data_IF_824530794479
#
_entry.id   IF_824530794479
#
_cell.length_a   1.000
_cell.length_b   1.000
_cell.length_c   1.000
_cell.angle_alpha   90.00
_cell.angle_beta   90.00
_cell.angle_gamma   90.00
#
_symmetry.space_group_name_H-M   'P 1'
#
loop_
_entity.id
_entity.type
_entity.pdbx_description
1 polymer ?
#
# COMPACT_ATOMS: atom_id res chain seq x y z
N UNK A 1 10.63 -22.66 7.75
CA UNK A 1 10.21 -24.33 8.73
C UNK A 1 10.32 -23.09 9.94
N UNK A 2 10.96 -22.39 10.57
CA UNK A 2 11.25 -21.78 12.20
C UNK A 2 9.79 -20.75 11.96
N UNK A 3 9.14 -20.14 10.96
CA UNK A 3 8.18 -18.98 11.34
C UNK A 3 7.17 -19.39 11.36
N UNK A 4 6.80 -21.00 11.31
CA UNK A 4 5.77 -21.57 11.49
C UNK A 4 5.37 -22.31 13.22
N UNK A 5 6.02 -21.79 13.87
CA UNK A 5 6.05 -21.81 15.15
C UNK A 5 5.74 -19.96 15.87
N UNK A 6 6.09 -18.54 14.97
CA UNK A 6 6.01 -18.16 15.33
C UNK A 6 4.43 -17.33 15.02
N UNK A 7 4.06 -18.06 13.55
CA UNK A 7 2.38 -17.96 13.54
C UNK A 7 1.91 -18.84 13.53
N UNK A 8 1.80 -19.70 14.80
CA UNK A 8 1.04 -20.29 15.68
C UNK A 8 0.65 -21.63 14.75
N UNK A 9 1.31 -22.04 13.54
CA UNK A 9 0.98 -23.12 12.36
C UNK A 9 1.74 -23.88 12.72
N UNK A 10 2.20 -24.34 14.14
CA UNK A 10 3.33 -25.65 13.83
C UNK A 10 2.58 -27.14 13.14
N UNK A 11 1.29 -26.84 13.08
CA UNK A 11 1.22 -28.85 12.32
C UNK A 11 1.46 -28.39 11.43
N UNK A 12 1.45 -27.26 10.48
CA UNK A 12 2.43 -27.44 8.65
C UNK A 12 3.39 -27.27 8.67
N UNK A 13 4.47 -27.24 9.96
CA UNK A 13 6.07 -27.42 9.58
C UNK A 13 6.42 -28.32 8.61
N UNK A 14 5.86 -29.57 8.47
CA UNK A 14 6.48 -30.67 7.83
C UNK A 14 5.82 -30.39 6.64
N UNK A 15 4.74 -29.88 5.93
CA UNK A 15 4.23 -29.61 4.89
C UNK A 15 5.29 -28.56 4.18
N UNK A 16 5.95 -27.31 5.07
CA UNK A 16 5.95 -26.12 4.27
C UNK A 16 8.07 -26.75 4.26
N UNK A 17 8.39 -27.50 5.25
CA UNK A 17 9.64 -28.04 5.29
C UNK A 17 9.81 -28.86 3.68
N UNK A 18 8.98 -29.81 3.59
CA UNK A 18 8.64 -30.41 2.41
C UNK A 18 8.56 -30.02 0.85
N UNK A 19 7.55 -28.39 0.90
CA UNK A 19 7.63 -27.79 -0.12
C UNK A 19 9.38 -27.14 -0.68
N UNK A 20 9.61 -26.84 0.82
CA UNK A 20 10.93 -25.95 0.36
C UNK A 20 11.92 -27.04 0.20
N UNK A 21 11.95 -28.24 0.62
CA UNK A 21 13.01 -28.90 0.30
C UNK A 21 13.01 -30.10 -1.39
N UNK A 22 11.75 -30.02 -1.62
CA UNK A 22 11.43 -29.90 -3.17
C UNK A 22 11.36 -28.92 -4.28
N UNK A 23 11.58 -27.65 -4.04
CA UNK A 23 11.63 -26.50 -4.22
C UNK A 23 13.32 -26.85 -4.91
N UNK A 24 14.12 -26.61 -3.49
CA UNK A 24 15.80 -27.01 -3.59
C UNK A 24 16.15 -27.84 -4.45
N UNK A 25 15.68 -29.25 -4.76
CA UNK A 25 15.63 -30.63 -5.16
C UNK A 25 15.63 -29.93 -6.98
N UNK A 26 14.55 -29.19 -6.93
CA UNK A 26 13.56 -29.49 -8.58
C UNK A 26 13.67 -27.76 -8.83
N UNK A 27 14.85 -27.21 -8.49
CA UNK A 27 14.27 -25.81 -8.75
C UNK A 27 14.46 -25.40 -9.94
N UNK A 28 15.71 -25.66 -10.86
CA UNK A 28 15.79 -25.23 -12.43
C UNK A 28 14.81 -26.05 -13.18
N UNK A 29 13.72 -26.94 -12.93
CA UNK A 29 13.07 -27.47 -13.83
C UNK A 29 11.81 -26.43 -13.47
N UNK A 30 11.67 -26.33 -12.25
CA UNK A 30 10.50 -25.44 -11.45
C UNK A 30 10.35 -23.91 -11.96
N UNK A 31 11.28 -23.70 -11.87
CA UNK A 31 11.63 -21.99 -12.67
C UNK A 31 11.67 -22.11 -14.22
N UNK A 32 12.31 -23.05 -15.08
CA UNK A 32 11.71 -23.26 -16.50
C UNK A 32 10.33 -22.98 -17.35
N UNK A 33 9.41 -23.84 -16.11
CA UNK A 33 8.09 -24.02 -16.21
C UNK A 33 7.57 -22.26 -16.13
N UNK A 34 7.79 -21.69 -14.84
CA UNK A 34 7.45 -20.09 -14.15
C UNK A 34 7.99 -19.44 -15.42
N UNK A 35 9.24 -19.03 -16.22
CA UNK A 35 9.87 -18.77 -17.13
C UNK A 35 9.32 -18.33 -18.19
N UNK A 36 8.92 -19.81 -18.79
CA UNK A 36 7.82 -19.72 -19.73
C UNK A 36 6.27 -19.77 -19.60
N UNK A 37 5.64 -19.50 -18.28
CA UNK A 37 4.85 -19.12 -18.32
C UNK A 37 4.74 -17.29 -17.39
N UNK A 38 5.40 -16.56 -17.40
CA UNK A 38 5.59 -15.80 -16.49
C UNK A 38 4.91 -14.45 -16.42
N UNK A 39 4.14 -14.58 -17.87
CA UNK A 39 2.22 -13.95 -17.61
C UNK A 39 2.01 -14.20 -17.08
N UNK A 40 1.24 -15.81 -16.59
CA UNK A 40 0.15 -16.56 -15.95
C UNK A 40 0.73 -15.91 -14.09
N UNK A 41 1.61 -14.97 -13.41
CA UNK A 41 1.59 -14.33 -12.65
C UNK A 41 -0.12 -13.94 -12.43
N UNK A 42 -0.79 -13.59 -13.55
CA UNK A 42 -2.06 -12.65 -13.43
C UNK A 42 -3.13 -13.74 -14.63
N UNK A 43 -3.99 -14.20 -14.21
CA UNK A 43 -5.14 -14.52 -14.74
C UNK A 43 -4.73 -14.43 -15.88
N UNK A 44 -5.43 -15.54 -16.95
CA UNK A 44 -4.99 -15.35 -18.68
C UNK A 44 -6.29 -14.80 -18.85
N UNK A 45 -7.38 -14.57 -18.21
CA UNK A 45 -8.72 -13.47 -18.97
C UNK A 45 -8.60 -11.85 -18.47
N UNK A 46 -7.27 -11.68 -17.71
CA UNK A 46 -7.21 -10.68 -17.26
C UNK A 46 -6.21 -9.96 -18.51
N UNK A 47 -5.29 -10.98 -18.13
CA UNK A 47 -4.11 -10.49 -19.35
C UNK A 47 -4.80 -10.69 -20.44
N UNK A 48 -5.55 -11.17 -21.06
CA UNK A 48 -6.32 -11.24 -22.42
C UNK A 48 -6.92 -9.60 -22.67
N UNK A 49 -7.74 -9.20 -21.63
CA UNK A 49 -8.28 -7.73 -21.62
C UNK A 49 -7.38 -7.11 -22.02
N UNK A 50 -6.24 -6.59 -20.62
CA UNK A 50 -5.27 -5.66 -20.86
C UNK A 50 -4.65 -5.97 -22.51
N UNK A 51 -4.59 -6.74 -23.27
CA UNK A 51 -4.12 -7.21 -24.09
C UNK A 51 -4.97 -6.70 -25.44
N UNK A 52 -6.23 -6.64 -25.09
CA UNK A 52 -7.24 -6.16 -26.24
C UNK A 52 -7.31 -4.95 -25.90
N UNK A 53 -7.33 -3.85 -24.94
CA UNK A 53 -7.19 -2.69 -24.53
C UNK A 53 -6.35 -1.69 -24.70
N UNK A 54 -4.71 -1.93 -24.61
CA UNK A 54 -3.75 -1.36 -24.50
C UNK A 54 -3.07 -2.06 -25.37
N UNK A 55 -1.94 -1.28 -26.17
CA UNK A 55 -0.89 -1.84 -26.86
C UNK A 55 0.19 -2.26 -26.07
N UNK A 56 0.45 -0.61 -25.13
CA UNK A 56 1.45 -1.46 -23.51
C UNK A 56 1.04 -2.30 -22.86
N UNK A 57 0.34 -3.35 -22.83
CA UNK A 57 0.09 -4.24 -21.89
C UNK A 57 0.83 -5.12 -21.38
N UNK A 58 2.13 -5.39 -21.83
CA UNK A 58 3.15 -6.06 -20.91
C UNK A 58 3.35 -4.95 -20.10
N UNK A 59 4.36 -3.63 -20.23
CA UNK A 59 4.66 -2.63 -19.18
C UNK A 59 3.17 -2.43 -17.86
N UNK A 60 1.98 -2.44 -18.11
CA UNK A 60 0.85 -2.42 -17.49
C UNK A 60 1.02 -4.01 -16.26
N UNK A 61 1.39 -5.46 -17.15
CA UNK A 61 1.46 -6.37 -16.18
C UNK A 61 2.74 -6.47 -15.44
N UNK A 62 3.49 -5.77 -16.04
CA UNK A 62 5.23 -5.31 -15.04
C UNK A 62 5.16 -4.37 -14.35
N UNK A 63 4.61 -3.62 -14.25
CA UNK A 63 4.44 -2.37 -13.40
C UNK A 63 3.45 -3.26 -11.85
N UNK A 64 2.31 -3.96 -12.30
CA UNK A 64 1.73 -4.83 -11.18
C UNK A 64 2.46 -5.52 -10.24
N UNK A 65 3.44 -6.34 -11.13
CA UNK A 65 4.53 -7.01 -10.33
C UNK A 65 5.23 -6.63 -9.48
N UNK A 66 5.34 -4.90 -9.78
CA UNK A 66 6.65 -4.28 -8.72
C UNK A 66 6.07 -3.90 -7.61
N UNK A 67 6.99 -4.15 -6.73
CA UNK A 67 6.71 -3.50 -5.43
C UNK A 67 5.99 -1.89 -5.66
N UNK A 68 4.87 -2.37 -5.13
CA UNK A 68 3.92 -0.57 -4.86
C UNK A 68 5.11 0.43 -4.16
N UNK A 69 4.37 1.38 -4.39
CA UNK A 69 5.40 2.95 -3.85
C UNK A 69 4.28 3.04 -2.72
N UNK A 70 5.20 3.11 -1.15
CA UNK A 70 4.37 3.54 -0.01
C UNK A 70 4.37 5.15 -0.04
N UNK A 71 3.03 5.28 -0.04
CA UNK A 71 2.62 6.78 -0.26
C UNK A 71 2.02 7.04 1.22
N UNK A 72 2.31 7.56 2.19
CA UNK A 72 2.14 8.64 3.52
C UNK A 72 0.96 10.09 3.17
N UNK A 73 -0.19 9.71 4.21
CA UNK A 73 -0.85 10.70 3.91
C UNK A 73 -0.84 11.40 5.56
N UNK A 74 0.24 12.79 5.54
CA UNK A 74 0.09 13.44 6.95
C UNK A 74 -0.59 14.09 7.63
N UNK A 75 -1.18 13.73 8.75
CA UNK A 75 -2.42 14.22 9.54
C UNK A 75 -2.14 15.84 9.34
N UNK A 76 -3.03 16.75 9.05
CA UNK A 76 -2.40 18.32 8.86
C UNK A 76 -2.87 19.16 10.43
N UNK A 77 -3.52 18.29 11.12
CA UNK A 77 -4.09 18.36 12.38
C UNK A 77 -2.79 18.81 13.59
N UNK A 78 -2.25 17.60 13.42
CA UNK A 78 -0.89 16.99 14.34
C UNK A 78 0.52 17.69 13.35
N UNK A 79 0.21 17.76 12.29
CA UNK A 79 1.69 18.01 11.70
C UNK A 79 1.24 18.45 9.93
N UNK A 80 2.72 19.72 9.60
CA UNK A 80 2.60 19.91 8.18
C UNK A 80 3.63 18.24 7.69
N UNK A 81 3.03 18.81 6.17
CA UNK A 81 4.46 17.59 5.43
C UNK A 81 5.44 18.04 5.44
N UNK A 82 5.95 19.36 5.92
CA UNK A 82 7.47 19.54 5.83
C UNK A 82 7.57 19.34 7.19
N UNK A 83 6.85 19.42 8.16
CA UNK A 83 7.69 18.86 9.56
C UNK A 83 7.68 17.53 9.47
N UNK A 84 6.58 16.98 9.42
CA UNK A 84 6.87 15.46 9.30
C UNK A 84 8.13 14.92 8.21
N UNK A 85 8.46 15.24 7.11
CA UNK A 85 9.55 15.04 6.46
C UNK A 85 10.95 15.38 7.12
N UNK A 86 11.14 16.19 8.29
CA UNK A 86 12.07 16.19 9.17
C UNK A 86 12.37 15.09 10.02
N UNK A 87 11.27 14.72 10.45
CA UNK A 87 11.38 14.16 11.69
C UNK A 87 11.60 12.21 11.04
N UNK A 88 10.86 12.42 9.47
CA UNK A 88 11.72 10.72 8.56
C UNK A 88 12.93 11.25 8.20
N UNK A 89 13.62 12.44 8.32
CA UNK A 89 14.98 12.95 7.97
C UNK A 89 15.77 12.48 9.45
N UNK A 90 15.26 12.72 9.92
CA UNK A 90 16.17 12.13 11.75
C UNK A 90 16.07 10.83 11.98
N UNK A 91 15.28 10.25 11.59
CA UNK A 91 15.64 8.72 11.75
C UNK A 91 16.11 7.46 10.01
N UNK A 92 17.12 8.92 9.22
CA UNK A 92 17.18 8.08 8.19
C UNK A 92 16.78 7.94 7.45
N UNK A 93 15.34 8.11 7.13
CA UNK A 93 13.78 7.54 6.18
C UNK A 93 13.75 8.92 5.13
N UNK A 94 14.59 8.49 3.60
CA UNK A 94 14.66 9.40 2.85
C UNK A 94 13.12 9.45 2.24
N UNK A 95 12.43 10.89 1.85
CA UNK A 95 11.07 10.55 1.71
C UNK A 95 10.71 11.88 0.13
N UNK A 96 9.97 12.15 -0.17
CA UNK A 96 9.87 12.29 -1.68
C UNK A 96 8.64 13.22 -1.86
N UNK A 97 8.75 14.58 -1.69
CA UNK A 97 8.15 15.24 -2.50
C UNK A 97 6.77 15.03 -3.54
N UNK A 98 5.49 15.62 -3.89
CA UNK A 98 4.54 15.55 -4.68
C UNK A 98 3.75 16.56 -5.21
N UNK A 99 2.93 16.75 -5.95
CA UNK A 99 1.92 17.77 -6.01
C UNK A 99 0.98 18.07 -5.12
N UNK A 100 0.34 16.77 -4.09
CA UNK A 100 -0.25 16.58 -3.31
C UNK A 100 0.26 17.42 -1.84
N UNK A 101 -0.79 18.40 -1.34
CA UNK A 101 0.16 18.58 -0.30
C UNK A 101 0.00 17.82 1.30
N UNK A 102 -0.32 16.91 1.10
CA UNK A 102 -0.87 15.99 2.14
C UNK A 102 0.26 14.41 2.31
N UNK A 103 0.39 14.95 1.17
CA UNK A 103 1.21 13.23 0.68
C UNK A 103 3.04 13.81 0.60
N UNK A 104 3.10 12.39 1.16
CA UNK A 104 5.10 12.12 0.54
C UNK A 104 4.86 10.45 0.71
N UNK A 105 5.73 10.20 -0.76
CA UNK A 105 6.30 9.10 -0.70
C UNK A 105 7.45 8.67 -0.16
N UNK A 106 7.55 7.37 0.05
CA UNK A 106 8.92 7.07 0.84
C UNK A 106 9.41 6.47 -0.41
N UNK A 107 10.93 6.61 -0.34
CA UNK A 107 11.65 5.77 -1.61
C UNK A 107 11.86 4.63 -1.32
N UNK A 108 11.58 4.19 -0.42
CA UNK A 108 11.98 2.62 0.18
C UNK A 108 10.54 2.19 1.03
N UNK A 109 9.64 1.31 0.22
CA UNK A 109 8.69 1.02 1.48
C UNK A 109 9.34 0.09 2.81
N UNK A 110 8.82 0.59 3.91
CA UNK A 110 8.97 0.07 5.29
C UNK A 110 7.90 -0.46 6.28
N UNK A 111 8.30 -0.54 7.24
CA UNK A 111 7.42 -1.38 8.74
C UNK A 111 6.61 0.00 8.96
N UNK A 112 5.21 -0.08 9.21
CA UNK A 112 4.60 1.16 9.56
C UNK A 112 5.09 1.47 10.91
N UNK A 113 5.60 0.21 11.93
CA UNK A 113 6.29 0.67 12.78
C UNK A 113 7.54 1.42 13.32
N UNK A 114 7.94 1.91 12.17
CA UNK A 114 8.99 1.94 12.03
C UNK A 114 8.41 3.61 11.54
N UNK A 115 8.05 4.18 11.32
CA UNK A 115 7.48 6.07 11.37
C UNK A 115 7.19 6.54 12.76
N UNK A 116 7.65 7.68 12.61
CA UNK A 116 7.72 8.27 13.79
C UNK A 116 6.63 8.71 14.10
N UNK A 117 5.48 8.50 15.06
CA UNK A 117 4.17 8.76 15.89
C UNK A 117 3.08 8.16 14.90
N UNK A 118 3.42 6.98 14.28
CA UNK A 118 2.59 6.38 13.46
C UNK A 118 1.27 5.83 14.23
N UNK A 119 1.07 5.42 15.39
CA UNK A 119 0.10 4.98 16.12
C UNK A 119 -0.53 6.02 17.37
N UNK A 120 0.30 7.54 16.99
CA UNK A 120 -0.58 8.63 17.78
C UNK A 120 -1.05 8.95 16.06
N UNK A 121 -1.22 8.63 14.55
CA UNK A 121 -2.34 9.06 13.79
C UNK A 121 -1.78 10.19 13.22
N UNK A 122 -0.22 10.35 13.66
CA UNK A 122 0.91 11.52 12.64
C UNK A 122 1.01 11.46 11.08
N UNK A 123 0.56 10.05 10.41
CA UNK A 123 0.46 9.40 9.41
C UNK A 123 -0.61 8.26 8.75
N UNK A 124 -0.76 8.58 7.75
CA UNK A 124 -1.69 7.26 7.76
C UNK A 124 -1.29 6.88 6.10
N UNK A 125 -1.29 5.32 5.95
CA UNK A 125 -0.45 4.92 4.50
C UNK A 125 -1.89 5.19 3.47
N UNK A 126 -1.61 5.45 2.71
CA UNK A 126 -2.89 5.62 2.06
C UNK A 126 -1.82 6.20 0.47
N UNK A 127 -2.90 5.16 -1.01
CA UNK A 127 -2.45 5.66 -2.27
C UNK A 127 -2.46 7.02 -2.52
N UNK A 128 -1.76 7.83 -3.37
CA UNK A 128 -1.38 9.23 -3.64
C UNK A 128 -2.98 9.45 -4.38
N UNK A 129 -3.54 8.67 -5.12
CA UNK A 129 -4.90 9.10 -5.61
C UNK A 129 -6.45 9.06 -5.20
N UNK A 130 -6.10 7.88 -3.67
CA UNK A 130 -7.03 7.97 -2.59
C UNK A 130 -7.05 9.57 -2.07
N UNK A 131 -5.97 9.61 -1.58
CA UNK A 131 -5.59 11.08 -1.15
C UNK A 131 -6.49 12.30 -2.04
N UNK A 132 -6.28 11.93 -3.33
CA UNK A 132 -6.88 13.50 -3.79
C UNK A 132 -8.83 13.24 -3.59
N UNK A 133 -9.38 12.92 -2.90
CA UNK A 133 -10.94 12.25 -2.68
C UNK A 133 -11.19 13.35 -1.52
N UNK A 134 -10.86 13.94 -0.36
CA UNK A 134 -11.25 14.47 0.41
C UNK A 134 -10.32 16.07 -0.19
N UNK A 135 -9.47 16.20 -0.73
CA UNK A 135 -8.63 17.25 -1.22
C UNK A 135 -10.11 17.79 -2.57
N UNK A 136 -10.51 17.19 -2.87
CA UNK A 136 -11.89 17.70 -4.30
C UNK A 136 -13.25 17.48 -3.68
N UNK A 137 -13.19 16.95 -2.55
CA UNK A 137 -14.39 17.43 -1.51
C UNK A 137 -14.41 18.54 -0.88
N UNK A 138 -13.53 19.18 -0.95
CA UNK A 138 -13.44 20.39 0.20
C UNK A 138 -14.39 20.35 1.21
N UNK A 139 -14.13 19.45 2.31
CA UNK A 139 -15.10 18.98 3.39
C UNK A 139 -14.77 20.29 4.36
N UNK A 140 -16.22 20.89 4.79
CA UNK A 140 -16.65 22.02 5.69
C UNK A 140 -17.20 21.52 6.60
N UNK A 141 -16.57 22.59 7.85
CA UNK A 141 -17.55 22.00 9.46
C UNK A 141 -18.46 22.29 8.92
N UNK A 142 -19.91 21.42 10.04
CA UNK A 142 -20.88 21.21 10.20
C UNK A 142 -21.88 20.41 8.90
N UNK A 143 -21.03 20.14 8.04
CA UNK A 143 -21.70 19.30 6.62
C UNK A 143 -22.05 17.77 7.34
N UNK A 144 -23.01 17.54 6.45
CA UNK A 144 -23.33 15.88 6.87
C UNK A 144 -22.73 15.36 5.11
N UNK A 145 -21.87 14.36 5.19
CA UNK A 145 -21.26 13.83 4.06
C UNK A 145 -21.24 12.26 4.24
N UNK A 146 -21.71 11.69 3.02
CA UNK A 146 -21.81 10.10 3.33
C UNK A 146 -20.23 9.63 2.58
N UNK A 147 -19.59 8.49 3.02
CA UNK A 147 -18.31 7.77 2.66
C UNK A 147 -19.30 6.70 1.90
N UNK A 148 -19.76 6.75 0.93
CA UNK A 148 -20.34 5.20 0.48
C UNK A 148 -19.48 4.16 0.23
N UNK A 149 -17.49 4.25 0.71
CA UNK A 149 -16.47 3.25 0.38
C UNK A 149 -15.68 3.70 1.65
N UNK A 150 -16.13 3.51 2.77
CA UNK A 150 -15.62 3.89 4.41
C UNK A 150 -14.70 3.08 4.25
N UNK A 151 -14.57 1.52 4.57
CA UNK A 151 -13.70 0.76 4.82
C UNK A 151 -12.59 0.63 3.77
N UNK A 152 -11.30 0.78 4.76
CA UNK A 152 -11.00 0.34 6.37
C UNK A 152 -10.68 2.05 6.97
N UNK A 153 -11.54 2.89 6.42
CA UNK A 153 -11.46 4.56 7.14
C UNK A 153 -10.18 5.47 6.52
N UNK A 154 -9.69 5.11 5.61
CA UNK A 154 -9.08 5.87 4.96
C UNK A 154 -9.28 7.10 4.55
N UNK A 155 -10.68 7.17 3.62
CA UNK A 155 -11.07 8.43 3.31
C UNK A 155 -11.64 9.42 3.91
N UNK A 156 -12.92 8.40 5.31
CA UNK A 156 -13.56 8.71 6.61
C UNK A 156 -12.55 9.51 7.06
N UNK A 157 -11.43 9.24 7.45
CA UNK A 157 -10.05 9.83 8.54
C UNK A 157 -10.03 11.38 7.77
N UNK A 158 -9.70 10.98 6.98
CA UNK A 158 -8.85 12.15 5.61
C UNK A 158 -10.12 13.25 5.84
N UNK A 159 -11.25 13.24 5.29
CA UNK A 159 -12.33 13.78 5.85
C UNK A 159 -12.20 14.74 7.06
N UNK A 160 -11.90 13.81 8.09
CA UNK A 160 -12.46 14.39 9.10
C UNK A 160 -11.19 14.81 9.73
N UNK A 161 -9.75 14.63 9.52
CA UNK A 161 -8.29 15.60 9.24
C UNK A 161 -8.92 16.68 9.00
N UNK A 162 -9.43 17.65 7.56
CA UNK A 162 -9.73 18.77 6.79
C UNK A 162 -10.62 19.42 7.68
N UNK A 163 -12.01 18.50 8.28
CA UNK A 163 -13.08 19.10 8.96
C UNK A 163 -13.21 18.17 10.11
N UNK A 164 -12.95 19.41 11.10
CA UNK A 164 -13.29 17.72 12.32
C UNK A 164 -14.39 17.88 13.14
N UNK A 165 -15.26 18.82 12.77
CA UNK A 165 -16.61 18.72 13.11
C UNK A 165 -17.44 18.58 11.55
N UNK A 166 -17.26 17.73 11.10
CA UNK A 166 -18.45 17.36 9.82
C UNK A 166 -18.89 15.97 10.40
N UNK A 167 -20.13 15.44 9.98
CA UNK A 167 -20.40 14.47 9.93
C UNK A 167 -20.68 13.29 9.10
N UNK A 168 -19.58 12.54 9.28
CA UNK A 168 -19.78 11.38 8.33
C UNK A 168 -20.45 10.17 8.68
N UNK A 169 -21.36 9.49 7.68
CA UNK A 169 -22.10 8.46 7.72
C UNK A 169 -21.02 7.75 6.67
N UNK A 170 -21.33 6.24 7.40
CA UNK A 170 -20.73 5.26 6.77
C UNK A 170 -21.55 4.53 6.10
#
# INVERSE_FOLDING_TARGET
VNATKLLKSDSFRGLVNGVLRRFLREQEDILAVVDKHWQTLHPEWFVNKIKKAYPNWREIIEANNQKPPMWLRVNQQQNNTKTYRTLLEEQEIVSLECDNPHALRLAQPLSVSKLPNFEQGAVTVQDLNAQWSALLLEPQNDELILDACAAPGGKTTHILEMAPQAKVIE
#
